data_IF_697329522249
#
_entry.id   IF_697329522249
#
_cell.length_a   1.000
_cell.length_b   1.000
_cell.length_c   1.000
_cell.angle_alpha   90.00
_cell.angle_beta   90.00
_cell.angle_gamma   90.00
#
_symmetry.space_group_name_H-M   'P 1'
#
loop_
_entity.id
_entity.type
_entity.pdbx_description
1 polymer ?
#
# COMPACT_ATOMS: atom_id res chain seq x y z
N UNK A 1 0.51 11.45 -5.62
CA UNK A 1 0.55 9.94 -5.84
C UNK A 1 1.51 9.38 -6.75
N UNK A 2 2.12 9.84 -8.18
CA UNK A 2 3.22 8.63 -8.22
C UNK A 2 4.61 8.62 -7.92
N UNK A 3 4.83 9.88 -7.20
CA UNK A 3 6.16 9.41 -6.12
C UNK A 3 6.11 8.75 -4.69
N UNK A 4 4.85 8.77 -4.62
CA UNK A 4 4.35 7.72 -2.84
C UNK A 4 4.70 6.67 -3.39
N UNK A 5 3.61 6.33 -4.58
CA UNK A 5 3.74 4.53 -4.99
C UNK A 5 5.42 4.06 -5.40
N UNK A 6 6.53 4.83 -6.11
CA UNK A 6 7.61 5.01 -6.71
C UNK A 6 8.26 4.70 -5.15
N UNK A 7 8.12 5.49 -3.73
CA UNK A 7 8.81 5.31 -2.36
C UNK A 7 8.58 4.00 -2.38
N UNK A 8 7.53 3.90 -2.25
CA UNK A 8 6.71 2.56 -1.20
C UNK A 8 7.15 1.07 -1.93
N UNK A 9 7.17 1.24 -3.26
CA UNK A 9 7.82 0.33 -4.53
C UNK A 9 9.57 -0.09 -4.24
N UNK A 10 9.94 0.82 -3.60
CA UNK A 10 11.21 0.50 -3.67
C UNK A 10 12.25 -0.14 -3.19
N UNK A 11 12.85 -1.27 -3.78
CA UNK A 11 13.85 -2.08 -2.99
C UNK A 11 14.61 -1.51 -1.66
N UNK A 12 15.02 -0.59 -1.96
CA UNK A 12 15.75 0.36 -0.79
C UNK A 12 14.25 1.03 0.03
N UNK A 13 14.41 0.85 1.59
CA UNK A 13 13.84 1.10 2.20
C UNK A 13 14.20 2.28 2.92
N UNK A 14 14.31 2.95 2.75
CA UNK A 14 15.14 4.79 3.17
C UNK A 14 14.62 5.18 4.08
N UNK A 15 14.59 5.84 5.12
CA UNK A 15 13.41 6.79 6.47
C UNK A 15 13.43 7.58 5.45
N UNK A 16 14.60 8.51 5.40
CA UNK A 16 14.07 9.39 4.98
C UNK A 16 13.02 10.09 3.61
N UNK A 17 13.33 9.02 2.95
CA UNK A 17 12.03 8.87 1.80
C UNK A 17 10.60 8.33 2.07
N UNK A 18 11.05 7.26 2.99
CA UNK A 18 9.47 6.69 3.87
C UNK A 18 8.66 7.16 4.70
N UNK A 19 9.69 8.66 5.54
CA UNK A 19 8.65 9.56 6.23
C UNK A 19 8.02 10.84 5.13
N UNK A 20 8.75 10.79 3.74
CA UNK A 20 8.25 12.00 2.93
C UNK A 20 6.85 11.06 2.17
N UNK A 21 7.00 9.86 2.16
CA UNK A 21 5.46 9.25 1.24
C UNK A 21 4.93 8.93 2.80
N UNK A 22 5.11 8.82 4.11
CA UNK A 22 3.80 9.08 4.79
C UNK A 22 3.34 10.47 5.12
N UNK A 23 3.90 11.44 4.78
CA UNK A 23 3.68 12.96 5.08
C UNK A 23 2.74 13.35 4.28
N UNK A 24 2.74 13.09 2.92
CA UNK A 24 2.46 13.22 1.77
C UNK A 24 0.94 11.97 1.49
N UNK A 25 0.92 10.92 2.37
CA UNK A 25 -0.28 10.18 2.13
C UNK A 25 -1.19 10.65 3.26
N UNK A 26 -1.07 11.03 4.39
CA UNK A 26 -1.75 11.86 5.54
C UNK A 26 -2.35 13.21 4.68
N UNK A 27 -1.48 13.89 4.13
CA UNK A 27 -2.13 15.02 2.94
C UNK A 27 -3.24 14.47 2.27
N UNK A 28 -2.72 13.51 1.59
CA UNK A 28 -4.01 13.04 0.54
C UNK A 28 -5.50 12.42 1.16
N UNK A 29 -5.08 11.84 2.25
CA UNK A 29 -6.15 11.66 3.07
C UNK A 29 -6.76 12.51 3.55
N UNK A 30 -6.40 13.65 4.36
CA UNK A 30 -6.94 14.76 4.99
C UNK A 30 -7.75 15.55 3.52
N UNK A 31 -6.92 15.77 2.70
CA UNK A 31 -7.56 16.23 1.43
C UNK A 31 -9.09 15.50 0.96
N UNK A 32 -8.88 14.17 1.19
CA UNK A 32 -10.23 13.15 0.81
C UNK A 32 -11.19 13.22 1.41
N UNK A 33 -10.82 13.39 2.94
CA UNK A 33 -11.69 13.62 4.00
C UNK A 33 -12.29 15.26 4.12
N UNK A 34 -11.65 16.17 3.62
CA UNK A 34 -11.77 17.47 3.54
C UNK A 34 -12.89 17.39 2.19
N UNK A 35 -13.41 16.96 1.23
CA UNK A 35 -13.95 17.54 0.04
C UNK A 35 -15.18 15.91 0.09
N UNK A 36 -15.06 14.89 0.50
CA UNK A 36 -15.63 14.29 -0.09
C UNK A 36 -16.11 13.39 1.60
N UNK A 37 -15.97 14.28 2.78
CA UNK A 37 -16.60 13.54 4.14
C UNK A 37 -15.70 12.83 4.60
N UNK A 38 -16.25 12.64 5.93
CA UNK A 38 -15.40 11.26 6.64
C UNK A 38 -15.96 9.81 6.35
N UNK A 39 -16.84 9.68 5.80
CA UNK A 39 -17.65 8.73 5.24
C UNK A 39 -16.95 7.98 4.35
N UNK A 40 -15.77 8.98 3.59
CA UNK A 40 -14.84 7.90 2.31
C UNK A 40 -14.03 7.72 2.84
N UNK A 41 -13.48 7.98 4.09
CA UNK A 41 -12.61 7.58 5.06
C UNK A 41 -13.00 5.73 5.16
N UNK A 42 -12.37 5.41 4.10
CA UNK A 42 -12.62 3.49 4.44
C UNK A 42 -11.11 3.27 5.39
N UNK A 43 -11.18 1.71 6.04
CA UNK A 43 -10.68 1.47 6.61
C UNK A 43 -9.14 1.26 6.02
N UNK A 44 -8.95 0.74 4.43
CA UNK A 44 -7.93 0.93 3.47
C UNK A 44 -7.40 2.23 3.66
N UNK A 45 -8.09 3.00 3.33
CA UNK A 45 -7.23 4.24 3.56
C UNK A 45 -6.57 4.61 4.78
N UNK A 46 -7.02 4.59 5.63
CA UNK A 46 -6.90 4.22 6.99
C UNK A 46 -5.18 3.16 7.41
N UNK A 47 -5.52 2.14 7.13
CA UNK A 47 -4.49 1.20 6.66
C UNK A 47 -3.03 1.26 6.27
N UNK A 48 -3.45 2.37 5.05
CA UNK A 48 -2.33 3.01 3.85
C UNK A 48 -1.57 3.75 4.53
N UNK A 49 -1.50 4.23 6.17
CA UNK A 49 -1.19 4.97 6.62
C UNK A 49 -0.02 4.24 7.46
N UNK A 50 -0.19 3.10 7.59
CA UNK A 50 0.76 1.89 8.28
C UNK A 50 1.41 1.24 7.22
N UNK A 51 1.64 1.80 5.89
CA UNK A 51 2.52 1.39 4.52
C UNK A 51 4.23 1.23 4.92
N UNK A 52 4.21 2.38 5.65
CA UNK A 52 5.69 3.26 6.16
C UNK A 52 6.14 1.96 6.92
N UNK A 53 5.47 1.74 8.09
CA UNK A 53 6.41 0.38 9.39
C UNK A 53 6.41 -0.50 8.53
N UNK A 54 5.04 -0.96 7.96
CA UNK A 54 5.14 -2.64 7.65
C UNK A 54 6.11 -2.31 6.42
N UNK A 55 6.86 -1.39 6.13
CA UNK A 55 7.82 -1.54 5.08
C UNK A 55 8.80 -1.33 6.12
N UNK A 56 9.11 -1.08 7.09
CA UNK A 56 10.33 -1.03 7.95
C UNK A 56 10.45 -2.73 8.79
N UNK A 57 9.30 -3.12 9.03
CA UNK A 57 9.11 -4.36 9.59
C UNK A 57 9.79 -5.88 8.76
N UNK A 58 8.81 -5.68 7.40
CA UNK A 58 8.32 -6.84 6.44
C UNK A 58 9.82 -6.50 5.02
N UNK A 59 10.22 -4.89 5.02
CA UNK A 59 10.91 -4.58 3.95
C UNK A 59 9.82 -4.18 3.00
N UNK A 60 10.55 -4.12 1.87
CA UNK A 60 9.68 -3.43 0.55
C UNK A 60 8.39 -3.83 0.40
N UNK A 61 7.08 -3.11 0.13
CA UNK A 61 5.80 -3.72 -0.59
C UNK A 61 5.47 -5.06 -0.83
N UNK A 62 6.18 -5.17 -1.95
CA UNK A 62 6.19 -6.54 -2.88
C UNK A 62 6.44 -7.27 -2.05
N UNK A 63 6.97 -7.49 -0.95
CA UNK A 63 7.48 -8.65 -0.38
C UNK A 63 6.65 -9.30 0.57
N UNK A 64 5.48 -8.33 0.63
CA UNK A 64 4.62 -8.89 1.85
C UNK A 64 2.77 -8.92 0.82
N UNK A 65 2.75 -8.23 -0.19
CA UNK A 65 1.37 -7.95 -0.59
C UNK A 65 1.12 -9.45 -1.35
N UNK A 66 -0.58 -9.33 -1.51
CA UNK A 66 -1.15 -10.26 -2.02
C UNK A 66 -0.80 -11.29 -3.38
N UNK A 67 -0.35 -9.96 -3.99
CA UNK A 67 -0.61 -9.88 -5.83
C UNK A 67 -0.05 -11.34 -6.41
N UNK A 68 0.67 -11.97 -5.66
CA UNK A 68 1.40 -13.41 -6.16
C UNK A 68 0.66 -14.51 -5.58
N UNK A 69 0.23 -14.35 -4.34
CA UNK A 69 -1.07 -15.13 -3.94
C UNK A 69 -2.19 -15.09 -4.65
N UNK A 70 -2.65 -14.26 -4.94
CA UNK A 70 -3.71 -14.14 -6.08
C UNK A 70 -3.71 -14.75 -7.16
N UNK A 71 -2.64 -14.16 -8.16
CA UNK A 71 -2.23 -14.80 -9.36
C UNK A 71 -1.70 -16.38 -9.50
N UNK A 72 -1.61 -17.24 -8.14
CA UNK A 72 -1.79 -18.53 -8.01
C UNK A 72 -3.09 -18.94 -7.61
N UNK A 73 -3.69 -18.38 -6.61
CA UNK A 73 -5.23 -18.95 -6.79
C UNK A 73 -6.15 -18.68 -8.40
N UNK A 74 -5.62 -17.99 -8.75
CA UNK A 74 -6.26 -17.78 -9.68
C UNK A 74 -6.16 -19.08 -11.17
N UNK A 75 -4.46 -20.00 -11.19
CA UNK A 75 -4.10 -20.82 -11.76
C UNK A 75 -4.65 -21.79 -11.02
N UNK A 76 -4.68 -21.92 -10.12
CA UNK A 76 -5.03 -23.16 -9.14
C UNK A 76 -6.42 -23.21 -9.46
N UNK A 77 -7.73 -22.32 -9.21
CA UNK A 77 -9.10 -22.17 -10.01
C UNK A 77 -8.98 -22.66 -11.45
N UNK A 78 -7.91 -22.73 -12.64
CA UNK A 78 -8.49 -23.11 -13.91
C UNK A 78 -7.53 -24.19 -13.88
N UNK A 79 -6.90 -25.09 -12.67
CA UNK A 79 -6.46 -26.50 -12.68
C UNK A 79 -7.62 -27.28 -12.24
N UNK A 80 -8.52 -27.82 -13.48
CA UNK A 80 -9.30 -28.89 -13.41
C UNK A 80 -9.12 -29.98 -13.14
N UNK A 81 -9.43 -30.58 -11.96
CA UNK A 81 -9.06 -31.82 -11.58
C UNK A 81 -10.15 -32.27 -12.22
N UNK A 82 -9.04 -33.31 -13.53
CA UNK A 82 -10.13 -34.38 -14.00
C UNK A 82 -9.67 -35.65 -13.49
#
# INVERSE_FOLDING_TARGET
>A
YVRICSILVSRIVETAFMNEAHQRLVEVIKLIEIHYGRDMITPNLHLSLHLCECAHDFGPLYTFWCFSFERINGMLGEFEFN
#
